data_IF_635433387770
#
_entry.id   IF_635433387770
#
_cell.length_a   1.000
_cell.length_b   1.000
_cell.length_c   1.000
_cell.angle_alpha   90.00
_cell.angle_beta   90.00
_cell.angle_gamma   90.00
#
_symmetry.space_group_name_H-M   'P 1'
#
loop_
_entity.id
_entity.type
_entity.pdbx_description
1 polymer ?
#
# COMPACT_ATOMS: atom_id res chain seq x y z
N UNK A 1 72.62 7.23 -58.29
CA UNK A 1 72.21 7.67 -59.40
C UNK A 1 71.44 8.15 -59.22
N UNK A 2 70.78 9.40 -59.36
CA UNK A 2 70.21 10.44 -60.73
C UNK A 2 69.13 10.84 -59.67
N UNK A 3 68.72 12.16 -59.21
CA UNK A 3 68.66 13.22 -59.45
C UNK A 3 66.78 13.61 -58.73
N UNK A 4 67.03 15.17 -58.42
CA UNK A 4 66.29 15.88 -58.70
C UNK A 4 64.80 15.75 -58.59
N UNK A 5 64.04 16.85 -58.15
CA UNK A 5 64.19 18.02 -58.38
C UNK A 5 63.26 19.04 -57.06
N UNK A 6 63.42 19.85 -56.79
CA UNK A 6 63.31 21.37 -56.32
C UNK A 6 61.76 21.76 -56.96
N UNK A 7 61.01 22.40 -56.27
CA UNK A 7 60.13 23.24 -56.91
C UNK A 7 59.53 24.23 -55.57
N UNK A 8 59.86 25.18 -55.31
CA UNK A 8 59.05 26.47 -54.74
C UNK A 8 58.09 26.77 -55.36
N UNK A 9 57.06 27.23 -54.28
CA UNK A 9 56.26 28.18 -54.45
C UNK A 9 55.58 28.62 -52.99
N UNK A 10 56.00 30.28 -53.24
CA UNK A 10 55.03 31.29 -52.65
C UNK A 10 54.40 31.21 -51.65
N UNK A 11 54.40 32.03 -50.47
CA UNK A 11 53.92 32.33 -49.38
C UNK A 11 52.38 33.23 -50.04
N UNK A 12 51.32 32.67 -49.77
CA UNK A 12 49.97 33.89 -49.86
C UNK A 12 49.79 34.50 -47.96
N UNK A 13 49.85 35.65 -47.99
CA UNK A 13 49.66 35.58 -46.78
C UNK A 13 48.49 36.77 -46.15
N UNK A 14 47.24 35.93 -46.11
CA UNK A 14 46.08 36.68 -46.26
C UNK A 14 45.39 37.23 -44.51
N UNK A 15 45.77 38.73 -44.52
CA UNK A 15 45.32 39.46 -43.82
C UNK A 15 43.75 38.90 -43.25
N UNK A 16 43.35 38.38 -41.91
CA UNK A 16 41.69 38.57 -41.37
C UNK A 16 41.57 39.41 -40.37
N UNK A 17 40.79 40.34 -40.75
CA UNK A 17 40.68 41.38 -39.11
C UNK A 17 40.09 40.23 -38.04
N UNK A 18 40.79 40.91 -37.14
CA UNK A 18 39.78 40.20 -35.80
C UNK A 18 39.15 40.81 -35.38
N UNK A 19 37.84 40.77 -35.66
CA UNK A 19 36.51 41.06 -35.04
C UNK A 19 36.54 40.48 -33.61
N UNK A 20 36.99 41.20 -32.53
CA UNK A 20 36.83 40.74 -31.15
C UNK A 20 34.91 40.86 -30.82
N UNK A 21 34.59 40.06 -30.75
CA UNK A 21 33.25 39.88 -30.04
C UNK A 21 33.23 39.35 -28.84
N UNK A 22 33.38 40.10 -27.60
CA UNK A 22 32.58 40.33 -26.23
C UNK A 22 31.42 39.68 -26.33
N UNK A 23 31.46 38.00 -26.05
CA UNK A 23 30.55 37.42 -25.84
C UNK A 23 30.72 37.49 -24.32
N UNK A 24 29.27 38.45 -23.72
CA UNK A 24 28.67 38.14 -22.17
C UNK A 24 28.66 37.02 -22.03
N UNK A 25 29.33 36.38 -21.43
CA UNK A 25 28.99 35.07 -20.39
C UNK A 25 28.08 35.50 -19.29
N UNK A 26 26.38 35.00 -20.33
CA UNK A 26 25.49 35.24 -19.16
C UNK A 26 25.50 33.81 -17.96
N UNK A 27 25.85 34.22 -17.18
CA UNK A 27 25.62 33.11 -15.90
C UNK A 27 24.48 32.35 -15.59
N UNK A 28 23.81 31.32 -16.36
CA UNK A 28 22.52 31.21 -16.14
C UNK A 28 22.33 29.95 -14.87
N UNK A 29 22.06 30.82 -13.73
CA UNK A 29 22.21 29.78 -12.33
C UNK A 29 21.01 29.14 -12.77
N UNK A 30 21.07 27.53 -12.87
CA UNK A 30 20.04 26.83 -13.07
C UNK A 30 19.82 26.54 -11.29
N UNK A 31 19.01 27.28 -11.02
CA UNK A 31 18.26 26.51 -9.67
C UNK A 31 17.60 25.41 -9.76
N UNK A 32 18.64 24.42 -9.86
CA UNK A 32 17.66 22.73 -9.60
C UNK A 32 17.22 22.98 -8.29
N UNK A 33 15.65 23.19 -8.28
CA UNK A 33 14.61 22.81 -7.31
C UNK A 33 14.56 21.17 -7.65
N UNK A 34 15.67 20.76 -6.29
CA UNK A 34 15.95 19.53 -6.45
C UNK A 34 14.27 19.21 -5.34
N UNK A 35 13.57 18.46 -5.98
CA UNK A 35 11.79 17.89 -5.19
C UNK A 35 12.60 17.00 -4.60
N UNK A 36 13.22 16.71 -2.90
CA UNK A 36 13.43 15.84 -2.56
C UNK A 36 12.46 14.73 -2.33
N UNK A 37 12.09 14.31 -3.40
CA UNK A 37 11.01 12.58 -3.21
C UNK A 37 11.64 12.14 -1.90
N UNK A 38 11.32 12.10 -0.76
CA UNK A 38 11.03 11.52 0.45
C UNK A 38 11.01 9.86 0.18
N UNK A 39 11.91 9.22 -0.32
CA UNK A 39 11.62 7.64 -0.54
C UNK A 39 11.38 7.55 0.90
N UNK A 40 10.17 6.54 0.68
CA UNK A 40 10.17 6.26 2.40
C UNK A 40 11.13 4.94 2.03
N UNK A 41 12.31 4.70 3.32
CA UNK A 41 13.16 3.09 3.34
C UNK A 41 11.88 2.88 3.59
N UNK A 42 11.53 1.04 2.79
CA UNK A 42 11.25 0.50 3.47
C UNK A 42 12.44 -1.07 3.83
N UNK A 43 12.11 -1.37 4.79
CA UNK A 43 13.21 -2.19 5.02
C UNK A 43 12.62 -3.78 5.25
N UNK A 44 12.83 -4.95 3.94
CA UNK A 44 12.49 -5.81 4.13
C UNK A 44 12.99 -6.63 5.18
N UNK A 45 12.48 -7.14 6.68
CA UNK A 45 12.49 -8.03 7.64
C UNK A 45 12.89 -9.42 7.66
N UNK A 46 11.47 -9.85 6.83
CA UNK A 46 11.57 -11.37 5.90
C UNK A 46 11.47 -11.40 4.83
N UNK A 47 11.83 -12.83 3.73
CA UNK A 47 10.97 -12.97 3.02
C UNK A 47 11.04 -14.16 2.46
N UNK A 48 10.15 -15.24 1.81
CA UNK A 48 10.13 -16.29 1.56
C UNK A 48 9.57 -16.63 0.44
N UNK A 49 10.12 -17.12 -0.47
CA UNK A 49 8.69 -17.70 -1.71
C UNK A 49 9.26 -19.32 -1.79
N UNK A 50 9.60 -19.90 -1.12
CA UNK A 50 9.64 -21.56 -0.82
C UNK A 50 10.42 -22.22 -2.09
N UNK A 51 10.76 -21.35 -2.94
CA UNK A 51 11.60 -22.55 -4.20
C UNK A 51 12.69 -22.61 -4.00
N UNK A 52 13.40 -22.46 -2.71
CA UNK A 52 14.17 -23.38 -2.09
C UNK A 52 14.27 -24.39 -1.55
N UNK A 53 13.19 -24.65 -1.12
CA UNK A 53 12.33 -25.99 -0.60
C UNK A 53 12.25 -26.88 -1.41
N UNK A 54 12.49 -28.58 -0.26
CA UNK A 54 11.86 -29.59 -1.14
C UNK A 54 10.35 -30.06 -1.23
N UNK A 55 10.06 -30.16 -2.39
CA UNK A 55 8.66 -30.66 -2.44
C UNK A 55 8.42 -31.86 -1.21
N UNK A 56 7.11 -31.86 -0.85
CA UNK A 56 6.56 -32.95 -0.27
C UNK A 56 7.35 -32.86 1.54
N UNK A 57 8.31 -32.40 1.67
CA UNK A 57 8.48 -32.04 2.96
C UNK A 57 8.22 -30.59 3.41
N UNK A 58 8.13 -30.82 5.48
CA UNK A 58 7.32 -29.88 5.57
C UNK A 58 8.37 -28.26 5.93
N UNK A 59 7.46 -27.12 5.89
CA UNK A 59 7.83 -25.84 6.08
C UNK A 59 9.26 -25.25 7.01
N UNK A 60 9.11 -25.52 8.28
CA UNK A 60 9.48 -25.60 9.72
C UNK A 60 10.44 -26.46 9.44
N UNK A 61 10.89 -27.56 8.94
CA UNK A 61 11.70 -28.53 9.09
C UNK A 61 13.15 -27.97 7.87
N UNK A 62 12.78 -26.68 7.03
CA UNK A 62 13.60 -26.54 5.92
C UNK A 62 14.32 -25.51 6.63
N UNK A 63 13.06 -24.10 7.26
CA UNK A 63 13.43 -22.97 7.76
C UNK A 63 12.62 -22.91 8.97
N UNK A 64 13.86 -22.59 9.83
CA UNK A 64 13.81 -21.88 11.29
C UNK A 64 13.20 -20.79 11.29
N UNK A 65 12.97 -20.17 10.57
CA UNK A 65 12.22 -19.04 10.77
C UNK A 65 10.71 -18.95 11.00
N UNK A 66 9.90 -20.40 10.45
CA UNK A 66 8.70 -20.73 10.94
C UNK A 66 8.86 -21.35 11.74
N UNK A 67 7.63 -21.35 12.45
CA UNK A 67 7.48 -22.05 13.66
C UNK A 67 5.90 -23.07 13.75
N UNK A 68 6.13 -23.86 14.33
CA UNK A 68 4.61 -24.51 14.97
C UNK A 68 3.74 -23.70 15.79
N UNK A 69 2.47 -23.72 15.39
CA UNK A 69 1.68 -22.98 17.23
C UNK A 69 2.35 -23.28 18.21
N UNK A 70 2.05 -24.92 18.55
CA UNK A 70 2.98 -25.33 19.69
C UNK A 70 4.27 -26.26 19.42
N UNK A 71 4.90 -25.97 20.30
CA UNK A 71 6.45 -26.83 20.08
C UNK A 71 6.06 -28.15 20.47
N UNK A 72 4.96 -28.57 21.53
CA UNK A 72 4.64 -29.95 22.13
C UNK A 72 3.50 -31.04 21.31
N UNK A 73 3.53 -30.24 19.90
CA UNK A 73 2.53 -30.66 18.79
C UNK A 73 2.80 -30.40 17.69
N UNK A 74 3.95 -30.80 16.85
CA UNK A 74 4.31 -30.80 15.50
C UNK A 74 3.11 -30.14 14.66
N UNK A 75 3.14 -29.44 13.79
CA UNK A 75 2.37 -29.44 13.22
C UNK A 75 2.47 -28.15 11.68
N UNK A 76 3.05 -28.97 11.12
CA UNK A 76 3.88 -28.24 9.43
C UNK A 76 2.90 -28.39 7.90
N UNK A 77 3.14 -26.97 8.02
CA UNK A 77 2.63 -27.30 6.51
C UNK A 77 3.55 -27.94 5.46
N UNK A 78 2.86 -28.71 4.43
CA UNK A 78 3.69 -29.36 3.42
C UNK A 78 4.35 -27.92 2.33
N UNK A 79 5.10 -28.33 1.69
CA UNK A 79 5.94 -27.94 0.37
C UNK A 79 5.27 -28.35 -0.77
N UNK A 80 4.47 -27.84 -1.41
CA UNK A 80 4.04 -28.60 -2.80
C UNK A 80 3.97 -27.64 -3.92
N UNK A 81 4.35 -28.42 -5.14
CA UNK A 81 4.13 -28.06 -6.56
C UNK A 81 2.61 -27.99 -7.60
N UNK A 82 1.93 -28.19 -6.67
CA UNK A 82 0.66 -28.37 -6.82
C UNK A 82 0.25 -26.77 -7.45
N UNK A 83 0.42 -25.78 -6.96
CA UNK A 83 -0.09 -24.45 -7.16
C UNK A 83 1.59 -23.63 -6.88
N UNK A 84 1.68 -22.71 -7.79
CA UNK A 84 2.86 -21.51 -7.47
C UNK A 84 2.27 -20.01 -7.70
N UNK A 85 2.79 -19.21 -7.30
CA UNK A 85 2.43 -17.94 -7.40
C UNK A 85 3.77 -17.14 -8.26
N UNK A 86 4.83 -17.47 -7.62
CA UNK A 86 5.92 -17.18 -8.51
C UNK A 86 7.01 -19.09 -8.61
N UNK A 87 7.74 -18.93 -8.97
CA UNK A 87 8.70 -20.21 -9.47
C UNK A 87 7.90 -21.58 -9.78
N UNK A 88 7.98 -22.54 -8.83
CA UNK A 88 7.49 -23.60 -8.89
C UNK A 88 6.80 -24.01 -8.02
N UNK A 89 6.75 -23.92 -6.64
CA UNK A 89 6.19 -24.34 -5.50
C UNK A 89 5.69 -23.07 -4.30
N UNK A 90 5.26 -23.59 -3.65
CA UNK A 90 4.66 -22.68 -2.53
C UNK A 90 4.37 -23.71 -1.16
N UNK A 91 3.84 -23.23 -0.35
CA UNK A 91 3.54 -23.75 0.95
C UNK A 91 2.04 -24.38 1.18
N UNK A 92 1.96 -25.36 1.22
CA UNK A 92 0.10 -25.77 1.34
C UNK A 92 0.19 -26.16 2.58
N UNK A 93 -1.17 -25.33 3.44
CA UNK A 93 -1.73 -25.46 4.47
C UNK A 93 -3.01 -26.19 4.30
N UNK A 94 -2.94 -27.30 4.87
CA UNK A 94 -4.29 -28.30 4.44
C UNK A 94 -4.55 -29.09 5.98
N UNK A 95 -5.77 -29.29 6.10
CA UNK A 95 -6.86 -30.01 7.41
C UNK A 95 -5.88 -29.27 8.96
N UNK A 96 -7.06 -29.44 9.80
CA UNK A 96 -6.61 -29.07 11.31
C UNK A 96 -5.39 -29.24 11.97
N UNK A 97 -4.59 -30.36 11.51
CA UNK A 97 -3.83 -30.68 11.77
C UNK A 97 -2.39 -29.91 11.21
N UNK A 98 -2.55 -28.72 10.45
CA UNK A 98 -1.70 -28.24 9.95
C UNK A 98 -1.29 -26.31 10.76
N UNK A 99 -0.55 -26.31 11.05
CA UNK A 99 -0.35 -25.06 12.29
C UNK A 99 0.81 -24.20 12.15
N UNK A 100 1.08 -23.21 10.96
CA UNK A 100 2.31 -22.56 10.65
C UNK A 100 2.26 -20.96 11.16
N UNK A 101 3.32 -21.17 11.61
CA UNK A 101 3.05 -19.99 12.36
C UNK A 101 5.13 -19.17 12.06
N UNK A 102 4.87 -17.98 11.51
CA UNK A 102 5.87 -16.89 11.45
C UNK A 102 5.73 -15.75 11.96
N UNK A 103 6.90 -15.94 13.38
CA UNK A 103 7.58 -15.33 14.36
C UNK A 103 8.09 -14.05 13.99
N UNK A 104 7.67 -12.99 14.01
CA UNK A 104 8.41 -11.84 13.74
C UNK A 104 8.48 -10.61 14.44
N UNK A 105 8.25 -10.82 15.66
CA UNK A 105 8.58 -9.58 16.71
C UNK A 105 8.53 -10.36 18.16
N UNK A 106 8.55 -9.47 19.02
CA UNK A 106 7.63 -8.61 19.43
C UNK A 106 7.92 -7.40 19.30
N UNK A 107 7.49 -6.69 17.98
CA UNK A 107 7.62 -5.35 18.45
C UNK A 107 6.47 -4.17 19.10
N UNK A 108 7.02 -3.05 19.34
CA UNK A 108 5.52 -2.52 19.85
C UNK A 108 5.95 -1.13 19.64
N UNK A 109 6.33 -0.33 18.46
CA UNK A 109 6.67 0.43 17.89
C UNK A 109 6.57 0.50 16.50
N UNK A 110 6.67 1.29 15.29
CA UNK A 110 6.73 1.12 14.16
C UNK A 110 5.38 0.74 13.10
N UNK A 111 5.70 0.54 11.75
CA UNK A 111 4.58 0.44 11.31
C UNK A 111 5.41 -1.03 10.28
N UNK A 112 4.09 -1.88 10.27
CA UNK A 112 4.88 -3.31 9.37
C UNK A 112 3.79 -3.33 8.73
N UNK A 113 4.35 -3.96 7.22
CA UNK A 113 3.50 -4.40 6.44
C UNK A 113 3.29 -5.98 5.82
N UNK A 114 2.86 -6.68 6.53
CA UNK A 114 2.73 -8.08 6.10
C UNK A 114 1.90 -8.58 4.40
N UNK A 115 3.18 -9.37 4.15
CA UNK A 115 2.24 -9.68 2.40
C UNK A 115 2.70 -10.76 2.56
N UNK A 116 1.65 -11.32 1.43
CA UNK A 116 1.70 -13.08 0.82
C UNK A 116 0.57 -12.57 -0.40
N UNK A 117 1.02 -13.51 -1.06
CA UNK A 117 -0.22 -14.57 -2.01
C UNK A 117 -0.65 -15.64 -1.52
N UNK A 118 -2.20 -15.85 -1.57
CA UNK A 118 -2.64 -17.00 -1.54
C UNK A 118 -3.94 -17.72 -2.50
N UNK A 119 -3.72 -18.61 -2.48
CA UNK A 119 -5.04 -19.72 -3.71
C UNK A 119 -5.86 -20.31 -2.79
N UNK A 120 -6.88 -20.02 -3.23
CA UNK A 120 -7.96 -21.25 -2.60
C UNK A 120 -8.39 -21.82 -3.53
N UNK A 121 -8.29 -23.49 -3.33
CA UNK A 121 -8.94 -24.11 -4.14
C UNK A 121 -10.46 -24.40 -4.24
N UNK A 122 -11.22 -24.43 -5.30
CA UNK A 122 -12.47 -24.39 -5.04
C UNK A 122 -13.55 -25.39 -4.21
N UNK A 123 -13.98 -25.18 -2.90
CA UNK A 123 -14.74 -25.71 -2.09
C UNK A 123 -14.30 -26.34 -0.48
N UNK A 124 -12.77 -25.46 -1.02
CA UNK A 124 -11.81 -25.46 0.37
C UNK A 124 -12.27 -24.51 1.28
N UNK A 125 -11.58 -23.24 1.40
CA UNK A 125 -11.29 -22.38 2.28
C UNK A 125 -10.25 -22.26 3.03
N UNK A 126 -10.24 -21.31 3.69
CA UNK A 126 -8.74 -20.80 4.56
C UNK A 126 -8.86 -19.88 5.25
N UNK A 127 -7.98 -19.93 6.74
CA UNK A 127 -7.61 -18.92 7.58
C UNK A 127 -6.22 -18.63 7.90
N UNK A 128 -6.18 -17.12 8.40
CA UNK A 128 -4.99 -17.05 8.89
C UNK A 128 -5.26 -15.76 9.94
N UNK A 129 -4.59 -15.50 10.66
CA UNK A 129 -4.36 -14.67 11.99
C UNK A 129 -3.45 -13.94 12.16
N UNK A 130 -3.31 -12.68 12.70
CA UNK A 130 -2.33 -12.16 13.42
C UNK A 130 -2.03 -11.96 14.48
N UNK A 131 -1.05 -11.89 15.33
CA UNK A 131 -1.05 -12.18 16.86
C UNK A 131 -0.60 -10.57 17.34
N UNK A 132 -0.93 -10.02 18.57
CA UNK A 132 -0.55 -9.31 19.62
C UNK A 132 0.89 -9.88 20.23
N UNK A 133 0.50 -10.88 20.95
CA UNK A 133 1.78 -11.79 21.35
C UNK A 133 1.84 -13.63 20.80
N UNK A 134 2.68 -13.86 21.25
CA UNK A 134 2.61 -15.41 21.24
C UNK A 134 4.59 -15.46 21.82
N UNK A 135 4.40 -17.25 22.13
CA UNK A 135 5.35 -17.55 23.20
C UNK A 135 5.56 -18.73 22.46
N UNK A 136 5.27 -19.61 21.45
CA UNK A 136 5.62 -21.05 20.88
C UNK A 136 5.00 -21.85 21.92
N UNK A 137 4.14 -21.13 22.54
CA UNK A 137 2.83 -22.13 23.53
C UNK A 137 1.78 -21.87 23.15
N UNK A 138 0.71 -22.58 23.25
CA UNK A 138 -0.53 -22.48 23.02
C UNK A 138 -1.39 -21.97 24.45
N UNK A 139 -0.45 -21.57 25.03
CA UNK A 139 -1.25 -20.43 26.39
C UNK A 139 -0.57 -19.49 26.94
N UNK A 140 0.27 -18.85 25.99
CA UNK A 140 0.63 -17.46 25.50
C UNK A 140 0.20 -16.69 24.28
N UNK A 141 -0.81 -16.28 24.38
CA UNK A 141 -1.26 -16.11 22.95
C UNK A 141 -2.41 -14.68 22.74
N UNK A 142 -2.28 -13.76 22.15
CA UNK A 142 -3.23 -12.65 21.97
C UNK A 142 -3.22 -12.57 20.54
N UNK A 143 -4.49 -12.51 19.65
CA UNK A 143 -5.18 -12.30 18.55
C UNK A 143 -5.49 -10.88 18.21
N UNK A 144 -4.93 -9.92 17.32
CA UNK A 144 -5.23 -8.63 16.55
C UNK A 144 -6.19 -8.93 16.02
N UNK A 145 -6.51 -10.15 14.65
CA UNK A 145 -7.55 -10.41 14.31
C UNK A 145 -7.65 -11.75 13.43
N UNK A 146 -9.12 -12.42 13.04
CA UNK A 146 -9.00 -13.36 12.64
C UNK A 146 -9.63 -13.23 11.69
N UNK A 147 -8.92 -14.22 10.32
CA UNK A 147 -10.00 -13.66 8.67
C UNK A 147 -9.77 -15.21 8.03
N UNK A 148 -10.99 -15.54 7.81
CA UNK A 148 -11.44 -16.51 7.40
C UNK A 148 -12.09 -16.55 5.75
N UNK A 149 -11.66 -17.66 5.10
CA UNK A 149 -12.16 -17.96 3.86
C UNK A 149 -13.48 -19.10 3.99
N UNK A 150 -14.25 -19.45 3.38
CA UNK A 150 -15.32 -20.43 2.86
C UNK A 150 -15.22 -21.06 1.16
N UNK A 151 -15.68 -21.90 1.17
CA UNK A 151 -15.17 -22.67 0.02
C UNK A 151 -15.67 -21.71 -1.24
N UNK A 152 -16.24 -20.77 -1.28
CA UNK A 152 -16.80 -20.16 -2.55
C UNK A 152 -15.78 -18.60 -2.74
N UNK A 153 -14.38 -18.73 -1.96
CA UNK A 153 -13.48 -17.93 -1.85
C UNK A 153 -14.32 -16.31 -1.33
N UNK A 154 -15.04 -16.32 -0.21
CA UNK A 154 -15.73 -15.54 0.58
C UNK A 154 -14.77 -15.21 1.26
N UNK A 155 -14.22 -13.95 1.86
CA UNK A 155 -13.36 -13.83 2.76
C UNK A 155 -14.41 -12.89 3.95
N UNK A 156 -14.09 -13.39 5.42
CA UNK A 156 -14.88 -12.61 6.02
C UNK A 156 -13.87 -12.81 7.45
N UNK A 157 -13.91 -11.65 8.38
CA UNK A 157 -13.40 -11.31 9.42
C UNK A 157 -13.77 -11.01 10.81
N UNK A 158 -12.90 -10.79 11.65
CA UNK A 158 -13.14 -10.30 13.13
C UNK A 158 -11.82 -9.59 13.33
N UNK A 159 -12.07 -8.23 13.88
CA UNK A 159 -10.58 -7.56 14.19
C UNK A 159 -11.12 -7.30 15.52
N UNK A 160 -10.20 -6.70 16.37
CA UNK A 160 -10.89 -6.16 17.43
C UNK A 160 -11.59 -6.31 18.39
N UNK A 161 -12.30 -7.53 17.89
CA UNK A 161 -13.54 -8.49 18.64
C UNK A 161 -14.69 -7.82 18.02
N UNK A 162 -14.53 -7.46 16.78
CA UNK A 162 -16.01 -6.86 15.98
C UNK A 162 -15.95 -7.87 15.19
N UNK A 163 -16.76 -8.30 14.17
CA UNK A 163 -17.41 -9.03 12.76
C UNK A 163 -17.15 -7.96 12.33
N UNK A 164 -16.75 -7.54 10.99
CA UNK A 164 -16.45 -7.37 10.32
C UNK A 164 -17.22 -7.25 9.01
N UNK A 165 -16.78 -6.74 7.59
CA UNK A 165 -17.48 -7.35 6.75
C UNK A 165 -17.34 -8.65 5.74
N UNK A 166 -17.51 -8.83 4.62
CA UNK A 166 -17.10 -9.86 3.76
C UNK A 166 -16.47 -9.20 2.11
N UNK A 167 -15.63 -9.72 1.51
CA UNK A 167 -15.26 -9.59 0.17
C UNK A 167 -15.02 -10.48 -0.41
N UNK A 168 -15.43 -11.42 -1.63
CA UNK A 168 -15.31 -12.23 -2.70
C UNK A 168 -13.74 -12.12 -3.16
N UNK A 169 -12.69 -12.94 -3.09
CA UNK A 169 -11.38 -12.69 -3.38
C UNK A 169 -11.81 -14.15 -4.57
N UNK A 170 -12.39 -14.87 -4.51
CA UNK A 170 -12.68 -16.21 -5.47
C UNK A 170 -12.10 -16.84 -5.21
N UNK A 171 -11.93 -18.51 -6.05
CA UNK A 171 -11.38 -19.78 -6.22
C UNK A 171 -10.33 -19.65 -7.39
N UNK A 172 -9.62 -20.46 -7.20
CA UNK A 172 -8.87 -21.26 -8.19
C UNK A 172 -8.05 -20.05 -9.07
N UNK A 173 -7.56 -18.96 -7.99
CA UNK A 173 -6.66 -18.05 -8.59
C UNK A 173 -6.02 -17.41 -7.48
N UNK A 174 -4.72 -16.80 -7.58
CA UNK A 174 -3.75 -16.20 -6.94
C UNK A 174 -4.26 -14.75 -6.61
N UNK A 175 -4.70 -14.28 -4.99
CA UNK A 175 -4.83 -13.16 -4.60
C UNK A 175 -3.66 -12.63 -3.43
N UNK A 176 -3.73 -11.12 -3.69
CA UNK A 176 -2.94 -9.95 -2.88
C UNK A 176 -3.38 -10.27 -1.26
N UNK A 177 -2.34 -10.36 -0.72
CA UNK A 177 -3.57 -10.29 0.88
C UNK A 177 -2.13 -9.28 1.65
N UNK A 178 -2.69 -8.38 2.28
CA UNK A 178 -1.45 -7.24 2.94
C UNK A 178 -2.75 -7.25 4.27
N UNK A 179 -1.45 -7.39 5.13
CA UNK A 179 -2.17 -6.62 6.57
C UNK A 179 -1.00 -5.70 6.67
N UNK A 180 -1.66 -4.55 7.46
CA UNK A 180 -0.39 -3.61 8.22
C UNK A 180 -0.94 -3.20 9.88
N UNK A 181 0.32 -3.54 9.92
CA UNK A 181 -0.12 -2.78 11.65
C UNK A 181 0.92 -1.66 11.92
N UNK A 182 0.30 -0.07 12.07
CA UNK A 182 0.71 0.59 12.28
C UNK A 182 0.42 0.85 13.87
N UNK A 183 1.77 0.76 14.91
CA UNK A 183 1.74 0.81 15.40
C UNK A 183 1.78 1.86 16.40
N UNK A 184 2.38 2.95 16.07
CA UNK A 184 2.91 3.92 16.28
C UNK A 184 1.56 4.71 16.40
N UNK A 185 0.34 4.36 15.45
CA UNK A 185 -0.65 4.92 15.63
C UNK A 185 -2.44 4.61 15.97
N UNK A 186 -1.83 2.90 16.89
CA UNK A 186 -2.46 1.84 17.12
C UNK A 186 -3.50 1.63 15.67
N UNK A 187 -3.25 1.33 14.76
CA UNK A 187 -4.39 1.11 13.44
C UNK A 187 -3.78 -0.32 12.74
N UNK A 188 -4.82 -0.63 12.58
CA UNK A 188 -4.68 -2.05 11.87
C UNK A 188 -5.81 -2.10 10.29
N UNK A 189 -4.74 -2.72 9.20
CA UNK A 189 -5.33 -2.75 7.84
C UNK A 189 -5.27 -3.94 7.07
N UNK A 190 -6.76 -4.31 6.69
CA UNK A 190 -6.52 -5.41 5.94
C UNK A 190 -7.06 -4.98 4.51
N UNK A 191 -6.09 -5.48 3.57
CA UNK A 191 -6.20 -5.83 1.90
C UNK A 191 -6.39 -7.06 1.19
N UNK A 192 -7.07 -6.80 0.23
CA UNK A 192 -6.89 -7.95 -0.82
C UNK A 192 -7.24 -6.98 -2.31
N UNK A 193 -6.38 -7.38 -2.90
CA UNK A 193 -5.92 -6.96 -4.46
C UNK A 193 -5.18 -5.68 -4.20
N UNK A 194 -4.78 -5.27 -3.14
CA UNK A 194 -4.22 -3.77 -3.01
C UNK A 194 -5.51 -2.83 -2.76
N UNK A 195 -6.78 -2.98 -2.38
CA UNK A 195 -8.11 -2.38 -1.98
C UNK A 195 -7.89 -3.00 -0.42
N UNK A 196 -8.23 -1.64 0.27
CA UNK A 196 -9.03 -1.78 1.87
C UNK A 196 -10.23 -2.40 2.36
N UNK A 197 -9.88 -3.24 3.02
CA UNK A 197 -10.93 -4.37 3.25
C UNK A 197 -11.75 -3.63 4.60
N UNK A 198 -10.65 -3.46 5.33
CA UNK A 198 -11.13 -2.92 7.05
C UNK A 198 -9.75 -2.21 7.49
N UNK A 199 -9.96 -1.81 8.34
CA UNK A 199 -9.35 -1.11 9.51
C UNK A 199 -9.89 -1.25 10.82
N UNK A 200 -9.57 -1.10 11.40
CA UNK A 200 -9.72 -1.46 13.24
C UNK A 200 -8.51 -0.60 14.21
N UNK A 201 -9.06 -0.40 15.36
CA UNK A 201 -7.76 -0.23 16.21
C UNK A 201 -6.62 -1.57 16.81
N UNK A 202 -5.74 -1.90 16.21
CA UNK A 202 -4.90 -2.12 16.31
C UNK A 202 -4.83 -2.99 17.88
N UNK A 203 -4.65 -2.28 18.95
CA UNK A 203 -4.67 -2.98 20.23
C UNK A 203 -5.05 -3.23 20.80
N UNK A 204 -6.63 -3.21 20.22
CA UNK A 204 -8.17 -4.38 20.92
C UNK A 204 -7.96 -5.59 20.49
N UNK A 205 -8.16 -6.36 21.88
CA UNK A 205 -7.89 -7.68 21.75
C UNK A 205 -9.06 -8.23 20.72
N UNK A 206 -8.81 -9.16 19.95
CA UNK A 206 -9.50 -9.88 19.13
C UNK A 206 -10.80 -11.10 19.91
N UNK A 207 -10.73 -11.43 20.95
CA UNK A 207 -11.42 -12.30 21.48
C UNK A 207 -12.65 -11.55 22.48
N UNK A 208 -12.58 -10.07 22.79
CA UNK A 208 -13.78 -9.79 23.56
C UNK A 208 -13.38 -8.10 23.26
N UNK A 209 -12.91 -7.45 22.36
CA UNK A 209 -13.16 -6.23 21.95
C UNK A 209 -12.09 -5.27 23.61
N UNK A 210 -11.92 -5.46 24.19
CA UNK A 210 -11.36 -4.84 25.40
C UNK A 210 -9.70 -4.24 24.98
N UNK A 211 -9.11 -3.72 25.92
CA UNK A 211 -7.75 -2.95 25.72
C UNK A 211 -6.71 -4.79 25.55
N UNK A 212 -6.23 -4.85 24.41
CA UNK A 212 -4.97 -5.32 24.58
C UNK A 212 -3.81 -5.10 24.33
N UNK A 213 -2.63 -5.92 24.04
CA UNK A 213 -1.41 -5.65 23.50
C UNK A 213 -1.01 -4.68 22.54
N UNK A 214 -0.69 -3.55 22.18
CA UNK A 214 -0.45 -2.70 21.07
C UNK A 214 1.07 -3.02 20.68
N UNK A 215 1.33 -4.60 20.20
CA UNK A 215 2.54 -5.09 19.50
C UNK A 215 2.31 -5.88 18.58
N UNK A 216 2.71 -6.57 17.90
CA UNK A 216 3.13 -7.50 16.78
C UNK A 216 4.32 -8.55 16.77
N UNK A 217 3.54 -9.16 17.42
CA UNK A 217 4.71 -10.60 17.27
C UNK A 217 4.51 -12.02 16.97
N UNK A 218 3.59 -12.42 15.84
CA UNK A 218 3.36 -13.47 14.86
C UNK A 218 2.34 -13.07 13.79
N UNK A 219 2.61 -14.25 12.75
CA UNK A 219 1.23 -14.65 11.86
C UNK A 219 1.14 -15.83 11.94
N UNK A 220 -0.24 -16.64 12.17
CA UNK A 220 -1.06 -17.85 11.96
C UNK A 220 -1.36 -18.45 10.63
N UNK A 221 -0.63 -19.61 10.27
CA UNK A 221 -1.64 -19.75 9.20
C UNK A 221 -2.15 -21.18 9.46
N UNK A 222 -3.22 -21.47 9.96
CA UNK A 222 -3.63 -22.90 10.38
C UNK A 222 -4.94 -23.40 9.23
N UNK A 223 -4.83 -24.84 9.49
CA UNK A 223 -5.84 -24.93 8.58
C UNK A 223 -7.23 -25.68 8.29
N UNK A 224 -8.07 -24.37 8.95
CA UNK A 224 -9.39 -24.71 8.75
C UNK A 224 -9.75 -23.42 8.08
N UNK A 225 -11.44 -23.22 8.14
CA UNK A 225 -12.08 -22.61 7.22
C UNK A 225 -13.34 -22.05 8.20
N UNK A 226 -14.40 -20.83 6.97
CA UNK A 226 -15.23 -20.06 8.02
C UNK A 226 -15.70 -21.24 8.75
N UNK A 227 -16.21 -22.37 8.58
CA UNK A 227 -17.10 -23.27 9.01
C UNK A 227 -16.81 -24.34 10.33
N UNK A 228 -15.21 -23.85 10.58
CA UNK A 228 -14.31 -24.85 11.73
C UNK A 228 -14.10 -25.73 11.12
N UNK A 229 -13.91 -26.13 10.11
CA UNK A 229 -13.27 -27.88 9.37
C UNK A 229 -12.40 -27.47 8.70
N UNK A 230 -11.89 -28.63 7.89
CA UNK A 230 -10.09 -28.49 7.85
C UNK A 230 -10.37 -27.71 6.10
N UNK A 231 -9.30 -27.06 5.96
CA UNK A 231 -9.40 -25.73 4.91
C UNK A 231 -8.33 -26.75 4.20
N UNK A 232 -7.86 -25.75 2.59
CA UNK A 232 -7.03 -26.38 2.09
C UNK A 232 -6.41 -24.99 1.08
N UNK A 233 -5.79 -24.53 1.41
CA UNK A 233 -5.08 -23.04 0.91
C UNK A 233 -3.78 -23.26 0.41
N UNK A 234 -3.37 -22.71 -0.12
CA UNK A 234 -1.73 -22.22 -0.65
C UNK A 234 -1.22 -20.73 -0.25
N UNK A 235 -0.23 -20.90 0.49
CA UNK A 235 0.59 -19.30 0.01
C UNK A 235 2.21 -19.10 0.07
N UNK A 236 2.47 -18.12 -0.77
CA UNK A 236 3.72 -17.95 -1.38
C UNK A 236 3.99 -16.35 -0.97
N UNK A 237 5.33 -15.81 -1.39
CA UNK A 237 5.91 -15.00 -1.76
C UNK A 237 5.47 -14.01 -0.03
N UNK A 238 5.87 -14.34 0.49
CA UNK A 238 5.81 -13.88 2.17
C UNK A 238 6.66 -12.64 2.17
N UNK A 239 6.13 -11.23 2.84
CA UNK A 239 7.16 -10.76 3.00
C UNK A 239 6.73 -9.95 4.64
N UNK A 240 7.51 -9.46 5.32
CA UNK A 240 7.24 -8.56 6.18
C UNK A 240 8.11 -7.57 5.84
N UNK A 241 7.68 -6.24 6.05
CA UNK A 241 8.11 -5.19 5.17
C UNK A 241 8.00 -3.81 6.66
N UNK A 242 9.37 -3.55 7.72
CA UNK A 242 9.03 -1.99 8.02
C UNK A 242 9.01 -1.27 7.37
N UNK A 243 8.02 -0.34 7.12
CA UNK A 243 8.26 0.54 6.58
C UNK A 243 8.53 1.95 7.48
N UNK A 244 10.16 2.39 7.37
CA UNK A 244 10.51 3.62 7.72
C UNK A 244 10.25 5.01 6.96
N UNK A 245 8.60 5.26 6.98
CA UNK A 245 8.19 6.21 6.42
C UNK A 245 7.69 7.69 7.78
N UNK A 246 8.17 8.44 7.34
CA UNK A 246 7.98 10.04 8.17
C UNK A 246 6.19 9.34 7.92
N UNK A 247 5.89 9.11 9.22
CA UNK A 247 4.30 9.32 9.17
C UNK A 247 3.57 10.30 9.15
N UNK A 248 3.43 10.99 7.97
CA UNK A 248 2.50 11.72 7.44
C UNK A 248 1.06 11.02 8.58
N UNK A 249 0.61 11.50 9.72
CA UNK A 249 -0.16 11.53 10.49
C UNK A 249 -1.35 11.33 9.29
N UNK A 250 -2.14 10.43 9.22
CA UNK A 250 -3.30 10.72 8.26
C UNK A 250 -4.42 11.06 9.22
N UNK A 251 -4.77 12.62 8.95
CA UNK A 251 -5.51 13.22 9.14
C UNK A 251 -6.69 12.59 9.41
N UNK A 252 -7.10 12.04 10.35
CA UNK A 252 -8.23 11.44 10.49
C UNK A 252 -9.29 11.53 9.87
N UNK A 253 -9.65 11.28 8.76
CA UNK A 253 -10.48 11.27 7.85
C UNK A 253 -11.90 11.24 8.10
N UNK A 254 -12.05 12.64 8.95
CA UNK A 254 -13.08 13.28 9.43
C UNK A 254 -14.36 12.91 8.77
N UNK A 255 -14.89 11.88 9.19
CA UNK A 255 -16.25 11.84 7.84
C UNK A 255 -16.88 12.63 6.93
N UNK A 256 -16.00 12.77 5.96
CA UNK A 256 -16.54 14.00 4.72
C UNK A 256 -17.68 14.25 4.52
N UNK A 257 -18.69 14.87 5.21
CA UNK A 257 -19.65 15.10 4.50
C UNK A 257 -19.93 14.84 3.31
N UNK A 258 -20.87 14.15 2.18
CA UNK A 258 -20.62 14.10 1.14
C UNK A 258 -20.72 15.54 0.61
N UNK A 259 -19.75 15.83 -0.30
CA UNK A 259 -19.36 17.10 -1.18
C UNK A 259 -20.44 16.82 -2.53
N UNK A 260 -21.33 17.64 -3.12
CA UNK A 260 -21.78 17.57 -4.18
C UNK A 260 -21.79 18.66 -4.90
N UNK A 261 -21.33 18.45 -6.21
CA UNK A 261 -21.07 19.35 -7.51
C UNK A 261 -22.02 18.58 -8.71
N UNK A 262 -22.38 19.83 -8.67
CA UNK A 262 -24.00 20.07 -10.09
C UNK A 262 -24.17 21.14 -10.34
N UNK A 263 -24.25 21.13 -11.79
CA UNK A 263 -24.38 19.86 -12.57
C UNK A 263 -22.80 19.70 -12.80
N UNK A 264 -22.40 18.80 -12.86
CA UNK A 264 -21.17 18.40 -13.86
C UNK A 264 -21.10 16.79 -14.57
N UNK A 265 -20.80 17.44 -15.57
CA UNK A 265 -20.26 18.37 -16.65
C UNK A 265 -21.07 19.85 -16.31
N UNK A 266 -20.58 20.93 -16.68
CA UNK A 266 -21.14 22.28 -16.91
C UNK A 266 -20.78 22.96 -17.68
N UNK A 267 -21.60 23.91 -17.99
CA UNK A 267 -21.08 24.85 -19.41
C UNK A 267 -20.88 26.42 -18.82
N UNK A 268 -21.47 26.88 -17.72
CA UNK A 268 -21.14 28.02 -17.32
C UNK A 268 -20.83 27.85 -15.66
N UNK A 269 -21.65 27.38 -14.92
CA UNK A 269 -21.54 27.22 -13.56
C UNK A 269 -22.03 25.99 -12.56
N UNK A 270 -21.62 26.13 -11.81
CA UNK A 270 -22.13 25.16 -11.11
C UNK A 270 -21.98 25.14 -9.57
N UNK A 271 -22.77 24.51 -8.63
CA UNK A 271 -23.02 24.70 -7.53
C UNK A 271 -21.67 23.60 -6.78
N UNK A 272 -21.45 24.02 -5.54
CA UNK A 272 -20.54 22.91 -4.47
C UNK A 272 -21.54 23.20 -3.47
N UNK A 273 -21.46 22.10 -2.69
CA UNK A 273 -22.37 22.22 -1.26
C UNK A 273 -20.80 22.10 -0.47
N UNK A 274 -20.61 23.07 0.42
CA UNK A 274 -19.46 23.52 1.14
C UNK A 274 -20.37 22.95 3.05
N UNK A 275 -19.47 21.73 3.04
CA UNK A 275 -19.25 21.03 4.78
C UNK A 275 -19.09 22.39 5.50
N UNK A 276 -19.57 22.49 7.14
CA UNK A 276 -19.31 23.27 7.92
C UNK A 276 -17.76 23.12 8.13
N UNK A 277 -16.88 21.87 8.47
CA UNK A 277 -15.76 22.09 8.66
C UNK A 277 -14.24 22.11 7.48
N UNK A 278 -15.38 22.47 6.37
CA UNK A 278 -14.28 23.60 5.26
C UNK A 278 -13.72 25.18 5.63
N UNK A 279 -15.01 25.43 6.28
CA UNK A 279 -14.82 26.98 6.88
C UNK A 279 -13.61 27.42 7.69
N UNK A 280 -13.39 28.74 6.66
CA UNK A 280 -12.24 29.48 7.31
C UNK A 280 -10.90 28.84 6.12
N UNK A 281 -11.37 27.83 5.27
CA UNK A 281 -10.42 27.49 4.35
C UNK A 281 -10.33 28.18 3.38
N UNK A 282 -9.60 27.24 1.98
CA UNK A 282 -9.53 27.87 0.83
C UNK A 282 -10.35 26.62 -0.15
N UNK A 283 -10.26 27.62 -1.12
CA UNK A 283 -11.33 26.89 -2.09
C UNK A 283 -10.57 27.39 -3.80
N UNK A 284 -9.96 26.62 -4.30
CA UNK A 284 -9.51 26.31 -5.49
C UNK A 284 -9.83 25.54 -6.74
N UNK A 285 -9.67 26.30 -8.09
CA UNK A 285 -10.21 25.37 -9.32
C UNK A 285 -8.62 25.26 -9.99
N UNK A 286 -8.58 23.86 -10.25
CA UNK A 286 -6.67 23.77 -10.94
C UNK A 286 -6.76 22.91 -12.56
N UNK A 287 -6.11 23.58 -13.30
CA UNK A 287 -5.98 23.07 -14.32
C UNK A 287 -5.29 21.58 -13.93
N UNK A 288 -5.01 20.68 -15.54
CA UNK A 288 -4.38 19.53 -15.48
C UNK A 288 -3.07 19.69 -15.59
N UNK A 289 -2.64 21.10 -15.44
CA UNK A 289 -1.12 21.33 -15.74
C UNK A 289 -0.57 21.75 -13.84
N UNK A 290 -1.43 21.98 -13.17
CA UNK A 290 -1.03 21.98 -11.35
C UNK A 290 -1.47 23.05 -11.62
N UNK A 291 -1.79 24.44 -12.43
CA UNK A 291 -1.81 25.95 -12.26
C UNK A 291 -3.47 25.74 -11.79
N UNK A 292 -3.46 26.58 -10.64
CA UNK A 292 -4.43 27.35 -9.86
C UNK A 292 -5.16 28.90 -11.15
N UNK A 293 -6.98 28.46 -11.59
CA UNK A 293 -7.13 29.11 -12.45
C UNK A 293 -8.09 29.66 -11.58
N UNK A 294 -8.90 29.35 -10.16
CA UNK A 294 -9.82 29.92 -10.06
C UNK A 294 -9.17 29.99 -8.05
N UNK A 295 -9.15 31.18 -7.20
CA UNK A 295 -9.07 30.35 -5.97
C UNK A 295 -9.99 31.51 -4.91
N UNK A 296 -10.46 30.84 -4.26
CA UNK A 296 -11.29 31.78 -2.96
C UNK A 296 -11.46 31.14 -1.79
N UNK A 297 -11.64 32.24 -0.62
CA UNK A 297 -12.02 31.92 0.92
C UNK A 297 -13.13 31.46 1.36
N UNK A 298 -13.37 30.40 2.03
CA UNK A 298 -14.34 29.89 2.70
C UNK A 298 -15.00 29.92 3.61
N UNK A 299 -15.94 31.37 3.89
CA UNK A 299 -16.21 31.92 4.90
C UNK A 299 -17.42 31.37 5.44
N UNK A 300 -18.51 30.66 5.01
CA UNK A 300 -19.38 29.85 5.73
C UNK A 300 -19.74 28.71 5.05
N UNK A 301 -20.49 27.83 5.40
CA UNK A 301 -21.14 26.33 5.08
C UNK A 301 -22.33 26.97 4.53
N UNK A 302 -22.41 26.59 3.54
CA UNK A 302 -23.60 26.83 2.54
C UNK A 302 -23.34 26.36 0.72
N UNK A 303 -24.62 26.12 0.17
CA UNK A 303 -24.05 26.05 -1.89
C UNK A 303 -23.41 27.21 -2.10
N UNK A 304 -22.58 26.80 -2.57
CA UNK A 304 -21.52 28.14 -3.31
C UNK A 304 -21.94 27.84 -5.10
N UNK A 305 -22.31 28.85 -5.18
CA UNK A 305 -22.42 29.12 -6.48
C UNK A 305 -21.06 28.98 -7.34
N UNK A 306 -20.51 28.98 -8.23
CA UNK A 306 -19.14 29.05 -8.84
C UNK A 306 -19.61 29.32 -10.51
N UNK A 307 -19.25 30.38 -10.57
CA UNK A 307 -18.70 30.70 -12.48
C UNK A 307 -17.34 30.37 -12.78
N UNK A 308 -17.76 29.85 -14.05
CA UNK A 308 -16.22 29.35 -14.92
C UNK A 308 -16.56 29.24 -16.28
N UNK A 309 -17.47 30.37 -16.85
CA UNK A 309 -17.92 30.83 -18.10
C UNK A 309 -16.43 31.37 -18.58
N UNK A 310 -15.65 31.68 -18.06
CA UNK A 310 -14.06 31.97 -18.45
C UNK A 310 -13.55 31.03 -18.54
N UNK A 311 -13.75 30.05 -18.03
CA UNK A 311 -12.40 28.96 -18.80
C UNK A 311 -12.57 27.79 -19.48
N UNK A 312 -11.56 27.49 -20.35
CA UNK A 312 -11.94 26.76 -21.84
C UNK A 312 -12.29 25.35 -21.18
N UNK A 313 -12.83 24.58 -22.30
CA UNK A 313 -13.43 23.23 -22.29
C UNK A 313 -12.44 22.77 -21.45
N UNK A 314 -12.74 21.27 -20.38
CA UNK A 314 -11.53 20.64 -20.27
C UNK A 314 -11.91 19.90 -19.28
N UNK A 315 -10.96 19.45 -18.45
CA UNK A 315 -10.92 18.63 -16.97
C UNK A 315 -10.03 19.78 -16.51
N UNK A 316 -10.64 19.83 -14.94
CA UNK A 316 -10.07 21.03 -13.99
C UNK A 316 -10.55 20.14 -12.51
N UNK A 317 -9.87 19.82 -11.85
CA UNK A 317 -9.86 19.49 -9.97
C UNK A 317 -10.05 21.11 -9.40
N UNK A 318 -11.19 20.63 -8.63
CA UNK A 318 -11.89 21.43 -7.33
C UNK A 318 -10.79 20.65 -6.11
N UNK A 319 -10.51 21.81 -5.52
CA UNK A 319 -9.82 20.93 -4.16
C UNK A 319 -10.20 22.48 -2.90
N UNK A 320 -10.90 21.81 -1.81
CA UNK A 320 -10.95 23.10 -0.55
C UNK A 320 -10.07 21.98 0.59
N UNK A 321 -9.57 22.84 0.95
CA UNK A 321 -8.38 22.93 2.55
C UNK A 321 -8.64 23.49 3.43
N UNK A 322 -8.36 23.22 4.43
CA UNK A 322 -8.50 24.51 5.72
C UNK A 322 -7.79 24.10 6.87
N UNK A 323 -6.63 23.16 6.11
CA UNK A 323 -5.56 22.76 7.05
C UNK A 323 -5.69 21.60 7.69
N UNK A 324 -6.73 21.31 8.24
CA UNK A 324 -7.10 19.56 8.75
C UNK A 324 -7.42 18.40 7.99
N UNK A 325 -8.61 19.29 6.83
CA UNK A 325 -9.73 18.48 6.00
C UNK A 325 -9.26 18.63 4.50
N UNK A 326 -9.27 18.14 3.84
CA UNK A 326 -9.23 18.29 2.29
C UNK A 326 -9.89 17.59 1.29
N UNK A 327 -10.77 18.21 0.85
CA UNK A 327 -11.57 17.60 -0.80
C UNK A 327 -10.81 17.83 -1.70
N UNK A 328 -11.22 16.85 -2.66
CA UNK A 328 -10.56 16.67 -4.43
C UNK A 328 -11.71 16.16 -4.76
N UNK A 329 -12.37 16.70 -6.21
CA UNK A 329 -13.17 16.15 -6.71
C UNK A 329 -12.88 16.59 -8.63
N UNK A 330 -12.95 16.02 -9.61
CA UNK A 330 -12.91 16.28 -10.67
C UNK A 330 -14.63 17.17 -11.24
N UNK A 331 -13.83 18.39 -12.04
CA UNK A 331 -15.28 19.30 -12.93
C UNK A 331 -14.69 18.74 -14.17
N UNK A 332 -15.85 19.17 -15.01
CA UNK A 332 -15.76 18.71 -16.54
C UNK A 332 -16.39 20.30 -16.84
N UNK A 333 -16.09 20.85 -17.38
CA UNK A 333 -16.09 22.06 -18.62
C UNK A 333 -16.35 21.74 -19.95
N UNK A 334 -17.68 22.30 -20.59
CA UNK A 334 -18.03 22.42 -21.51
C UNK A 334 -18.45 23.48 -22.69
#
# INVERSE_FOLDING_TARGET
>A
MCFHNLETKKKNTIFVSTNSLIMKKQLLSLFAFGTILSASAQTILFEDNFDAYTVGSGVVAQNTNWAFWSAAAPSDANVSSDFASSGAISANVNGTATDLVLPIGPFTTGKYDIKFKMYLPAGAGGYFNALHTWSGSSTVYQWAGDIFFDGAGVATWTTGGVAGGSVTVGTDVWFDVQVTADLDNDLGRLYFNGVVANEWQWSLNNANATAGTNSLAAFDFYGTNTAGTAGNYYIDDVQVIESTGVSVKPIAAEKISKVSIYPNPTTSNFSIEIPENFVGGEFTIIDLTGKVVMKDRITQSAIKRVDVSNLNDGIYLIRMNNGSVHFTDRLVKK
#
